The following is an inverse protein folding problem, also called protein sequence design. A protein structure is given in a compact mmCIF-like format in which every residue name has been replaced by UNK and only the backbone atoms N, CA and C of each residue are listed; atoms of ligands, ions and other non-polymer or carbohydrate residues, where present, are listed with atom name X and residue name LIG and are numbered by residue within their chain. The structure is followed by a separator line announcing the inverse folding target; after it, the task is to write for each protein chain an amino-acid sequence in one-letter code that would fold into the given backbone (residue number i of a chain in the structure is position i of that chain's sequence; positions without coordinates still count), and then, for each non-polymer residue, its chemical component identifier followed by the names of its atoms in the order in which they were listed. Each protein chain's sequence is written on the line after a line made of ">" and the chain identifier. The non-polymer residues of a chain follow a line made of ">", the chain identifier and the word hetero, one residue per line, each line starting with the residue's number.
data_IF_188774902141
#
_entry.id   IF_188774902141
#
_cell.length_a   1.000
_cell.length_b   1.000
_cell.length_c   1.000
_cell.angle_alpha   90.00
_cell.angle_beta   90.00
_cell.angle_gamma   90.00
#
_symmetry.space_group_name_H-M   'P 1'
#
loop_
_entity.id
_entity.type
_entity.pdbx_description
1 polymer ?
#
# COMPACT_ATOMS: atom_id res chain seq x y z
N UNK A 1 17.32 -1.24 8.55
CA UNK A 1 16.39 -2.29 7.80
C UNK A 1 15.34 -3.05 8.52
N UNK A 2 14.00 -3.25 8.52
CA UNK A 2 13.31 -4.31 9.29
C UNK A 2 13.56 -6.00 9.18
N UNK A 3 13.59 -5.92 10.66
CA UNK A 3 13.90 -7.54 10.74
C UNK A 3 13.43 -8.59 9.91
N UNK A 4 12.33 -8.74 9.59
CA UNK A 4 11.66 -8.98 9.07
C UNK A 4 11.86 -9.13 7.16
N UNK A 5 13.01 -8.20 7.14
CA UNK A 5 13.33 -7.89 5.27
C UNK A 5 14.67 -9.24 5.18
N UNK A 6 15.30 -9.31 6.66
CA UNK A 6 16.50 -10.32 6.58
C UNK A 6 16.35 -11.59 6.79
N UNK A 7 15.10 -11.92 7.89
CA UNK A 7 14.12 -13.10 7.68
C UNK A 7 13.55 -13.61 6.09
N UNK A 8 13.13 -12.57 5.45
CA UNK A 8 12.50 -13.38 4.19
C UNK A 8 14.27 -13.42 3.19
N UNK A 9 14.97 -12.51 2.51
CA UNK A 9 16.52 -12.65 2.50
C UNK A 9 16.74 -13.84 2.94
N UNK A 10 17.25 -14.44 3.88
CA UNK A 10 17.49 -15.83 4.37
C UNK A 10 16.66 -17.09 3.93
N UNK A 11 15.00 -16.54 3.97
CA UNK A 11 14.14 -18.06 3.19
C UNK A 11 14.76 -17.55 1.57
N UNK A 12 14.31 -16.75 0.94
CA UNK A 12 14.88 -16.82 -0.34
C UNK A 12 16.40 -17.39 -0.67
N UNK A 13 17.58 -17.63 0.13
CA UNK A 13 18.68 -17.88 -0.25
C UNK A 13 19.13 -19.39 -0.13
N UNK A 14 18.01 -19.83 0.99
CA UNK A 14 18.14 -21.29 0.96
C UNK A 14 16.93 -21.94 -0.35
N UNK A 15 16.00 -21.69 -0.28
CA UNK A 15 15.48 -21.64 -1.99
C UNK A 15 16.10 -21.45 -3.22
N UNK A 16 17.17 -20.85 -3.07
CA UNK A 16 18.31 -21.21 -4.13
C UNK A 16 19.02 -22.03 -3.89
N UNK A 17 19.20 -21.74 -2.96
CA UNK A 17 20.45 -22.89 -2.60
C UNK A 17 19.85 -24.72 -3.20
N UNK A 18 18.84 -24.82 -2.64
CA UNK A 18 17.90 -26.23 -3.03
C UNK A 18 17.44 -26.47 -4.58
N UNK A 19 17.07 -24.75 -5.21
CA UNK A 19 17.03 -24.94 -6.20
C UNK A 19 18.37 -25.15 -7.06
N UNK A 20 19.41 -24.90 -6.50
CA UNK A 20 20.60 -25.16 -7.69
C UNK A 20 21.08 -26.06 -7.51
N UNK A 21 21.00 -27.33 -6.22
CA UNK A 21 21.50 -28.56 -5.97
C UNK A 21 20.22 -29.49 -6.73
N UNK A 22 19.19 -29.25 -6.97
CA UNK A 22 18.57 -30.41 -7.96
C UNK A 22 18.17 -30.14 -9.25
N UNK A 23 19.42 -30.50 -10.19
CA UNK A 23 19.39 -30.41 -11.33
C UNK A 23 18.89 -31.75 -11.75
N UNK A 24 18.45 -32.35 -11.56
CA UNK A 24 17.01 -33.40 -11.67
C UNK A 24 16.25 -33.18 -13.08
N UNK A 25 16.48 -33.40 -13.93
CA UNK A 25 15.67 -34.00 -15.04
C UNK A 25 14.44 -34.53 -14.77
N UNK A 26 12.74 -33.88 -15.42
CA UNK A 26 11.77 -34.31 -14.88
C UNK A 26 10.75 -34.99 -16.29
N UNK A 27 10.05 -35.46 -16.31
CA UNK A 27 9.16 -35.33 -17.55
C UNK A 27 7.87 -34.63 -16.95
N UNK A 28 7.88 -34.37 -17.80
CA UNK A 28 6.75 -32.71 -17.72
C UNK A 28 5.59 -32.85 -18.95
N UNK A 29 4.67 -33.50 -17.95
CA UNK A 29 3.10 -33.65 -18.75
C UNK A 29 1.98 -32.29 -19.44
N UNK A 30 2.57 -31.22 -19.06
CA UNK A 30 1.43 -30.00 -19.53
C UNK A 30 1.15 -29.67 -20.66
N UNK A 31 2.93 -29.87 -21.56
CA UNK A 31 2.99 -29.49 -22.56
C UNK A 31 3.07 -30.69 -23.70
N UNK A 32 2.60 -31.84 -23.40
CA UNK A 32 3.46 -33.31 -23.82
C UNK A 32 4.63 -33.53 -23.14
N UNK A 33 4.98 -34.96 -23.29
CA UNK A 33 6.08 -35.47 -22.50
C UNK A 33 7.27 -34.99 -22.89
N UNK A 34 8.01 -33.97 -22.35
CA UNK A 34 8.75 -33.00 -22.61
C UNK A 34 10.04 -33.14 -21.54
N UNK A 35 11.07 -33.44 -21.61
CA UNK A 35 11.84 -33.74 -20.88
C UNK A 35 12.64 -32.23 -20.24
N UNK A 36 12.33 -31.71 -18.87
CA UNK A 36 12.38 -30.71 -18.84
C UNK A 36 13.19 -30.46 -17.44
N UNK A 37 14.75 -29.64 -16.91
CA UNK A 37 14.67 -29.69 -15.56
C UNK A 37 14.05 -29.38 -14.67
N UNK A 38 13.90 -29.98 -13.05
CA UNK A 38 12.53 -29.87 -12.32
C UNK A 38 12.77 -28.29 -11.54
N UNK A 39 13.94 -27.82 -11.69
CA UNK A 39 14.63 -26.57 -11.65
C UNK A 39 13.86 -25.38 -12.14
N UNK A 40 13.61 -25.85 -14.05
CA UNK A 40 13.04 -24.60 -14.66
C UNK A 40 11.83 -24.66 -14.32
N UNK A 41 11.07 -25.92 -14.49
CA UNK A 41 9.38 -25.62 -13.48
C UNK A 41 9.47 -24.84 -12.15
N UNK A 42 10.34 -25.89 -11.37
CA UNK A 42 10.06 -25.06 -10.03
C UNK A 42 10.26 -23.64 -9.75
N UNK A 43 11.35 -23.17 -10.58
CA UNK A 43 11.65 -22.00 -10.65
C UNK A 43 10.83 -20.98 -11.16
N UNK A 44 10.16 -21.50 -12.29
CA UNK A 44 8.90 -20.61 -13.33
C UNK A 44 7.78 -20.33 -11.74
N UNK A 45 7.40 -21.74 -11.31
CA UNK A 45 6.42 -21.87 -10.44
C UNK A 45 6.42 -21.22 -9.09
N UNK A 46 7.97 -20.95 -8.77
CA UNK A 46 8.10 -20.06 -7.81
C UNK A 46 7.84 -18.76 -7.43
N UNK A 47 8.71 -18.25 -8.69
CA UNK A 47 8.33 -16.58 -9.74
C UNK A 47 6.75 -16.50 -9.66
N UNK A 48 5.96 -16.94 -10.25
CA UNK A 48 4.61 -16.84 -10.28
C UNK A 48 4.13 -17.08 -8.96
N UNK A 49 4.20 -17.98 -8.10
CA UNK A 49 3.81 -17.99 -6.19
C UNK A 49 3.96 -16.82 -5.59
N UNK A 50 5.38 -15.72 -6.14
CA UNK A 50 5.54 -14.72 -5.79
C UNK A 50 5.55 -13.41 -6.23
N UNK A 51 5.21 -14.02 -7.45
CA UNK A 51 4.29 -12.37 -7.72
C UNK A 51 2.99 -12.34 -7.62
N UNK A 52 2.41 -13.47 -7.36
CA UNK A 52 1.01 -13.90 -7.13
C UNK A 52 0.43 -13.31 -5.72
N UNK A 53 1.75 -13.51 -4.86
CA UNK A 53 1.29 -13.77 -3.08
C UNK A 53 1.71 -11.91 -3.17
N UNK A 54 2.91 -11.17 -3.74
CA UNK A 54 2.87 -9.95 -3.90
C UNK A 54 1.74 -9.48 -4.56
N UNK A 55 1.20 -9.29 -5.09
CA UNK A 55 0.27 -8.69 -5.95
C UNK A 55 -1.24 -8.64 -4.70
N UNK A 56 -1.33 -10.41 -4.36
CA UNK A 56 -2.70 -10.42 -3.13
C UNK A 56 -2.30 -10.09 -1.81
N UNK A 57 -0.80 -9.77 -1.20
CA UNK A 57 -0.34 -9.52 0.18
C UNK A 57 -0.09 -7.88 -0.52
N UNK A 58 -0.48 -7.27 -1.57
CA UNK A 58 -0.21 -5.78 -1.90
C UNK A 58 -1.52 -4.91 -0.75
N UNK A 59 -1.12 -5.21 0.31
CA UNK A 59 -1.73 -3.79 1.20
C UNK A 59 -2.35 -2.70 0.20
N UNK A 60 -3.67 -2.66 -0.25
CA UNK A 60 -4.04 -1.27 -0.88
C UNK A 60 -3.98 0.27 0.21
N UNK A 61 -3.34 0.75 -0.07
CA UNK A 61 -3.44 1.75 0.96
C UNK A 61 -4.79 2.14 0.86
N UNK A 62 -4.98 2.14 1.82
CA UNK A 62 -6.48 2.98 2.60
C UNK A 62 -6.68 4.27 1.50
N UNK A 63 -7.32 4.74 0.57
CA UNK A 63 -7.46 6.45 0.08
C UNK A 63 -7.38 6.50 1.52
N UNK A 64 -6.96 7.82 2.14
CA UNK A 64 -7.10 8.47 3.33
C UNK A 64 -8.45 9.13 2.72
N UNK A 65 -9.56 9.11 2.90
CA UNK A 65 -10.66 9.96 2.72
C UNK A 65 -10.21 11.29 3.53
N UNK A 66 -9.53 11.93 3.55
CA UNK A 66 -9.74 13.55 3.95
C UNK A 66 -10.90 13.75 3.45
N UNK A 67 -12.19 13.57 4.00
CA UNK A 67 -12.90 14.79 3.82
C UNK A 67 -12.66 14.90 5.20
N UNK A 68 -12.42 16.48 5.67
CA UNK A 68 -12.43 16.74 6.83
C UNK A 68 -11.53 17.15 7.87
N UNK A 69 -10.58 18.03 7.68
CA UNK A 69 -10.07 18.80 8.25
C UNK A 69 -9.49 20.16 7.71
N UNK A 70 -10.06 21.05 7.65
CA UNK A 70 -9.74 22.70 7.35
C UNK A 70 -8.67 22.72 7.84
N UNK A 71 -7.83 23.28 6.87
CA UNK A 71 -6.84 24.44 6.81
C UNK A 71 -7.06 24.57 8.56
N UNK A 72 -5.28 23.94 9.16
CA UNK A 72 -4.69 24.28 10.17
C UNK A 72 -3.30 25.03 9.97
N UNK A 73 -3.43 26.37 9.05
CA UNK A 73 -2.58 27.35 9.31
C UNK A 73 -2.57 27.55 11.10
N UNK A 74 -0.63 27.64 10.83
CA UNK A 74 -0.24 28.39 12.19
C UNK A 74 -0.78 29.48 12.58
N UNK A 75 -2.09 30.08 12.99
CA UNK A 75 -2.10 32.07 12.87
C UNK A 75 -1.10 32.50 13.74
N UNK A 76 -0.48 33.71 13.36
CA UNK A 76 0.35 33.86 13.97
C UNK A 76 -0.38 34.91 15.08
N UNK A 77 -0.26 34.75 16.32
CA UNK A 77 -1.10 35.86 17.07
C UNK A 77 -0.71 37.37 16.92
N UNK A 78 -1.98 37.56 16.59
CA UNK A 78 -1.68 39.32 17.19
C UNK A 78 -3.21 40.12 16.52
N UNK A 79 -4.05 41.05 17.42
CA UNK A 79 -4.85 41.98 16.66
C UNK A 79 -6.32 41.57 16.78
N UNK A 80 -6.87 42.30 18.11
CA UNK A 80 -8.31 42.65 18.07
C UNK A 80 -9.04 43.61 16.36
N UNK A 81 -9.63 42.73 15.88
CA UNK A 81 -10.97 43.14 15.61
C UNK A 81 -12.20 42.92 15.39
N UNK A 82 -13.07 42.51 16.15
CA UNK A 82 -14.46 41.58 16.02
C UNK A 82 -14.95 42.35 14.40
N UNK A 83 -14.59 41.78 13.31
CA UNK A 83 -14.39 42.04 12.33
C UNK A 83 -15.47 40.84 12.14
N UNK A 84 -17.15 41.21 12.04
CA UNK A 84 -18.06 39.96 11.84
C UNK A 84 -17.70 39.36 10.39
N UNK A 85 -17.37 37.94 10.41
CA UNK A 85 -17.04 36.85 9.15
C UNK A 85 -17.96 37.23 7.88
N UNK A 86 -19.10 37.68 7.92
CA UNK A 86 -20.21 38.04 7.24
C UNK A 86 -20.87 39.13 7.16
N UNK A 87 -20.36 39.99 6.13
CA UNK A 87 -20.78 41.76 6.99
C UNK A 87 -21.80 41.71 5.03
N UNK A 88 -21.78 40.47 4.35
CA UNK A 88 -22.26 40.69 3.20
C UNK A 88 -23.61 39.86 3.75
N UNK A 89 -24.02 39.17 4.70
CA UNK A 89 -25.42 38.76 5.09
C UNK A 89 -26.50 39.70 5.77
N UNK A 90 -27.78 39.29 5.74
CA UNK A 90 -28.48 40.04 6.51
C UNK A 90 -28.65 39.88 7.78
N UNK A 91 -29.31 40.79 9.00
CA UNK A 91 -29.37 40.40 10.17
C UNK A 91 -29.62 39.45 11.09
N UNK A 92 -30.85 38.73 9.98
CA UNK A 92 -32.06 37.51 9.87
C UNK A 92 -30.85 36.90 8.95
N UNK A 93 -30.21 36.66 8.60
CA UNK A 93 -29.75 35.53 7.61
C UNK A 93 -28.58 35.50 8.76
N UNK A 94 -27.73 35.68 9.46
CA UNK A 94 -26.92 35.72 10.69
C UNK A 94 -27.72 34.57 12.14
N UNK A 95 -28.75 35.20 12.07
CA UNK A 95 -29.85 34.07 12.82
C UNK A 95 -30.30 33.12 12.68
N UNK A 96 -30.45 32.85 11.40
CA UNK A 96 -30.57 31.41 10.70
C UNK A 96 -29.46 30.55 11.04
N UNK A 97 -28.41 31.00 11.03
CA UNK A 97 -27.16 30.25 11.10
C UNK A 97 -26.73 29.96 12.83
N UNK A 98 -27.53 30.57 13.76
CA UNK A 98 -27.85 29.82 14.98
C UNK A 98 -26.42 31.07 15.74
N UNK A 99 -25.81 32.04 15.37
CA UNK A 99 -25.11 32.93 16.09
C UNK A 99 -25.61 33.99 15.77
N UNK A 100 -25.88 33.61 17.19
CA UNK A 100 -26.36 35.38 18.67
C UNK A 100 -25.28 35.95 18.78
N UNK A 101 -25.38 37.27 18.76
CA UNK A 101 -24.63 38.50 19.26
C UNK A 101 -24.16 37.92 20.27
#
# INVERSE_FOLDING_TARGET
>A
MKPKTIIFGLLAAVVIIVLFNNKEEASFWFFGEIRTSKLLILGIFFLLGVIMGGILFRRRRKPTSTTSAHDNQPIPANDEVSADPYPHLSAEDRNFLGKND
#
